data_IF_600942412600
#
_entry.id   IF_600942412600
#
_cell.length_a   1.000
_cell.length_b   1.000
_cell.length_c   1.000
_cell.angle_alpha   90.00
_cell.angle_beta   90.00
_cell.angle_gamma   90.00
#
_symmetry.space_group_name_H-M   'P 1'
#
loop_
_entity.id
_entity.type
_entity.pdbx_description
1 polymer ?
#
# COMPACT_ATOMS: atom_id res chain seq x y z
N UNK A 1 -42.46 -50.23 23.39
CA UNK A 1 -43.91 -49.71 23.46
C UNK A 1 -43.09 -47.52 22.86
N UNK A 2 -44.16 -47.26 22.23
CA UNK A 2 -44.41 -45.95 21.60
C UNK A 2 -45.67 -45.38 21.88
N UNK A 3 -45.69 -44.28 22.70
CA UNK A 3 -46.82 -43.15 22.71
C UNK A 3 -46.39 -41.78 21.57
N UNK A 4 -47.08 -40.63 21.49
CA UNK A 4 -48.60 -40.63 21.37
C UNK A 4 -48.89 -39.49 20.54
N UNK A 5 -49.55 -39.61 19.51
CA UNK A 5 -49.62 -38.69 18.21
C UNK A 5 -50.81 -37.11 19.61
N UNK A 6 -49.65 -36.12 18.65
CA UNK A 6 -50.46 -34.67 18.14
C UNK A 6 -51.51 -33.84 19.22
N UNK A 7 -51.13 -32.77 19.08
CA UNK A 7 -51.69 -31.28 18.78
C UNK A 7 -51.73 -30.43 19.84
N UNK A 8 -50.73 -29.55 19.77
CA UNK A 8 -50.65 -28.39 20.32
C UNK A 8 -51.04 -27.08 19.94
N UNK A 9 -52.19 -26.36 20.44
CA UNK A 9 -52.42 -24.46 19.33
C UNK A 9 -51.41 -23.53 19.66
N UNK A 10 -51.18 -22.99 18.93
CA UNK A 10 -51.14 -21.17 19.36
C UNK A 10 -51.40 -20.52 20.73
N UNK A 11 -50.27 -20.37 21.32
CA UNK A 11 -49.90 -18.88 21.31
C UNK A 11 -49.73 -18.60 22.17
N UNK A 12 -47.93 -17.72 22.12
CA UNK A 12 -47.59 -16.67 23.18
C UNK A 12 -46.29 -16.09 22.29
N UNK A 13 -46.89 -14.48 22.48
CA UNK A 13 -45.90 -13.56 21.67
C UNK A 13 -44.67 -12.84 22.52
N UNK A 14 -43.53 -13.20 22.41
CA UNK A 14 -42.33 -12.78 22.99
C UNK A 14 -41.46 -11.86 21.97
N UNK A 15 -41.77 -10.57 21.86
CA UNK A 15 -41.38 -9.48 21.20
C UNK A 15 -40.61 -9.10 22.06
N UNK A 16 -38.92 -9.24 22.06
CA UNK A 16 -38.45 -8.60 22.76
C UNK A 16 -38.34 -6.89 22.56
N UNK A 17 -38.23 -6.07 23.82
CA UNK A 17 -38.52 -4.77 23.92
C UNK A 17 -37.15 -4.34 23.70
N UNK A 18 -36.59 -3.41 23.17
CA UNK A 18 -34.88 -2.86 23.22
C UNK A 18 -34.47 -1.96 22.32
N UNK A 19 -35.14 -1.27 21.21
CA UNK A 19 -34.61 -0.25 20.22
C UNK A 19 -35.67 0.69 19.64
N UNK A 20 -36.05 1.81 20.00
CA UNK A 20 -35.87 2.64 19.65
C UNK A 20 -36.18 3.21 18.13
N UNK A 21 -36.87 3.04 16.94
CA UNK A 21 -36.27 3.21 15.70
C UNK A 21 -37.26 4.37 15.93
N UNK A 22 -36.79 5.06 16.40
CA UNK A 22 -36.99 6.66 16.04
C UNK A 22 -36.17 7.26 15.57
N UNK A 23 -36.10 7.14 14.32
CA UNK A 23 -35.23 7.98 13.59
C UNK A 23 -34.97 9.65 13.26
N UNK A 24 -36.77 9.88 14.00
CA UNK A 24 -36.42 11.47 13.90
C UNK A 24 -35.70 11.76 14.85
N UNK A 25 -35.00 11.98 15.85
CA UNK A 25 -34.00 11.72 17.40
C UNK A 25 -32.57 11.72 16.08
N UNK A 26 -32.51 10.96 15.52
CA UNK A 26 -31.25 10.76 15.08
C UNK A 26 -30.92 11.82 14.32
N UNK A 27 -31.74 12.04 13.23
CA UNK A 27 -32.21 13.14 12.27
C UNK A 27 -32.01 14.45 12.73
N UNK A 28 -32.83 15.25 14.22
CA UNK A 28 -32.51 16.21 14.53
C UNK A 28 -30.72 16.46 15.07
N UNK A 29 -30.46 15.11 15.86
CA UNK A 29 -28.71 15.02 16.42
C UNK A 29 -27.88 15.68 15.87
N UNK A 30 -27.60 14.64 14.43
CA UNK A 30 -27.27 15.08 13.07
C UNK A 30 -26.79 16.43 12.10
N UNK A 31 -28.73 16.90 12.34
CA UNK A 31 -28.37 18.21 12.28
C UNK A 31 -28.17 19.15 12.88
N UNK A 32 -28.27 19.41 14.31
CA UNK A 32 -27.62 19.86 15.41
C UNK A 32 -26.07 20.01 15.24
N UNK A 33 -25.40 18.67 15.29
CA UNK A 33 -24.06 18.55 14.59
C UNK A 33 -23.64 19.51 13.45
N UNK A 34 -24.15 19.27 12.68
CA UNK A 34 -24.01 19.71 11.41
C UNK A 34 -24.01 21.08 11.24
N UNK A 35 -24.66 22.09 12.22
CA UNK A 35 -25.35 23.40 12.29
C UNK A 35 -23.97 24.09 13.69
N UNK A 36 -23.61 22.94 14.53
CA UNK A 36 -22.60 23.55 14.97
C UNK A 36 -20.93 23.56 14.10
N UNK A 37 -20.86 22.71 13.29
CA UNK A 37 -19.84 22.79 12.82
C UNK A 37 -19.66 24.07 11.62
N UNK A 38 -20.94 24.18 11.69
CA UNK A 38 -20.98 25.53 10.82
C UNK A 38 -20.91 26.70 11.26
N UNK A 39 -21.06 26.74 12.21
CA UNK A 39 -21.22 28.18 13.27
C UNK A 39 -19.68 28.37 13.88
N UNK A 40 -18.57 26.77 13.81
CA UNK A 40 -17.30 26.31 14.34
C UNK A 40 -16.41 27.08 13.15
N UNK A 41 -16.74 26.69 11.92
CA UNK A 41 -16.02 27.17 10.73
C UNK A 41 -16.19 28.31 10.34
N UNK A 42 -17.37 29.34 10.50
CA UNK A 42 -17.70 30.28 10.04
C UNK A 42 -17.08 30.93 11.01
N UNK A 43 -16.18 31.44 11.84
CA UNK A 43 -15.82 32.10 12.73
C UNK A 43 -14.54 31.90 12.43
N UNK A 44 -13.86 30.94 11.34
CA UNK A 44 -12.95 31.19 10.92
C UNK A 44 -12.49 31.54 9.81
N UNK A 45 -13.43 31.82 8.62
CA UNK A 45 -13.55 32.11 7.52
C UNK A 45 -13.67 33.92 7.22
N UNK A 46 -14.16 34.68 8.43
CA UNK A 46 -14.19 36.00 8.51
C UNK A 46 -13.06 36.44 9.06
N UNK A 47 -11.68 36.83 8.59
CA UNK A 47 -10.89 37.40 8.44
C UNK A 47 -9.57 37.59 7.56
N UNK A 48 -9.69 38.12 6.65
CA UNK A 48 -8.66 38.73 5.87
C UNK A 48 -7.94 40.05 6.26
N UNK A 49 -7.00 39.45 6.79
CA UNK A 49 -6.45 40.63 7.45
C UNK A 49 -5.04 40.23 7.03
N UNK A 50 -4.36 40.95 5.37
CA UNK A 50 -3.42 40.52 4.96
C UNK A 50 -2.19 40.77 5.57
N UNK A 51 -1.96 40.35 5.65
CA UNK A 51 -0.10 39.70 6.74
C UNK A 51 0.72 40.79 5.29
N UNK A 52 1.31 42.01 5.90
CA UNK A 52 2.00 42.35 5.13
C UNK A 52 3.77 41.42 4.65
N UNK A 53 4.06 40.76 3.69
CA UNK A 53 5.04 40.41 3.21
C UNK A 53 6.37 41.57 3.33
N UNK A 54 6.96 41.46 4.45
CA UNK A 54 8.46 42.20 4.22
C UNK A 54 9.29 41.26 3.68
N UNK A 55 9.41 42.25 1.99
CA UNK A 55 10.50 41.88 1.51
C UNK A 55 11.90 42.05 1.83
N UNK A 56 12.38 40.82 2.17
CA UNK A 56 14.34 40.51 2.69
C UNK A 56 14.65 40.64 1.47
N UNK A 57 15.12 41.78 0.88
CA UNK A 57 16.42 42.12 -0.20
C UNK A 57 17.18 41.72 0.79
N UNK A 58 17.80 40.06 0.38
CA UNK A 58 19.53 39.81 0.60
C UNK A 58 20.50 40.56 -0.64
N UNK A 59 20.67 41.73 -0.06
CA UNK A 59 22.50 42.27 -1.24
C UNK A 59 23.42 41.54 -0.70
N UNK A 60 23.82 41.18 -1.32
CA UNK A 60 25.55 40.76 -1.11
C UNK A 60 26.66 41.92 -0.94
N UNK A 61 27.17 41.03 0.13
CA UNK A 61 28.61 42.37 0.78
C UNK A 61 29.48 41.26 1.01
N UNK A 62 30.40 40.74 -0.27
CA UNK A 62 31.45 40.79 -0.05
C UNK A 62 32.34 41.64 0.03
N UNK A 63 33.70 41.23 1.20
CA UNK A 63 34.71 42.01 1.05
C UNK A 63 34.54 43.16 2.25
N UNK A 64 35.38 42.92 3.56
CA UNK A 64 36.45 43.36 4.05
C UNK A 64 37.42 42.61 5.03
N UNK A 65 38.62 42.79 4.36
CA UNK A 65 39.72 42.47 5.05
C UNK A 65 40.13 43.05 6.88
N UNK A 66 41.14 43.12 7.51
CA UNK A 66 42.14 43.31 8.31
C UNK A 66 41.33 43.62 9.35
N UNK A 67 42.04 43.51 10.99
CA UNK A 67 43.57 42.74 11.13
C UNK A 67 43.86 42.49 12.34
N UNK A 68 44.74 42.01 12.88
CA UNK A 68 44.97 41.65 14.27
C UNK A 68 44.50 42.10 15.88
N UNK A 69 44.18 41.24 16.84
CA UNK A 69 45.62 40.39 17.87
C UNK A 69 44.75 38.89 18.81
N UNK A 70 45.25 37.90 18.64
CA UNK A 70 45.82 37.36 20.18
C UNK A 70 45.17 37.40 21.29
N UNK A 71 44.61 36.22 22.02
CA UNK A 71 45.43 35.59 22.97
C UNK A 71 44.54 33.95 22.79
N UNK A 72 44.72 32.93 22.63
CA UNK A 72 45.39 31.86 23.71
C UNK A 72 44.57 31.33 24.92
N UNK A 73 44.04 30.29 24.23
CA UNK A 73 44.43 28.72 24.49
C UNK A 73 43.52 27.38 23.60
N UNK A 74 43.94 26.13 24.49
CA UNK A 74 43.90 24.93 24.10
C UNK A 74 42.78 24.48 23.69
N UNK A 75 42.40 23.78 22.91
CA UNK A 75 41.60 22.30 22.64
C UNK A 75 41.79 21.36 21.69
N UNK A 76 42.25 20.27 21.34
CA UNK A 76 41.14 19.05 20.60
C UNK A 76 41.01 19.13 19.40
N UNK A 77 41.77 18.53 18.56
CA UNK A 77 41.32 18.23 17.33
C UNK A 77 40.51 17.38 17.00
N UNK A 78 39.36 16.95 16.47
CA UNK A 78 38.62 15.62 16.22
C UNK A 78 39.07 15.90 14.84
N UNK A 79 39.61 14.55 14.58
CA UNK A 79 39.79 13.46 13.60
C UNK A 79 38.66 13.40 13.10
N UNK A 80 38.31 14.02 12.01
CA UNK A 80 37.18 13.73 10.69
C UNK A 80 37.52 12.40 10.55
N UNK A 81 36.72 11.09 11.13
CA UNK A 81 36.66 9.80 10.37
C UNK A 81 35.76 10.02 9.19
N UNK A 82 36.05 10.22 7.87
CA UNK A 82 36.05 9.73 6.65
C UNK A 82 35.13 8.39 6.46
N UNK A 83 34.40 8.09 6.92
CA UNK A 83 33.45 6.75 6.76
C UNK A 83 32.84 7.12 5.23
N UNK A 84 34.45 6.53 4.06
CA UNK A 84 33.63 6.25 2.61
C UNK A 84 32.81 4.87 3.25
N UNK A 85 31.45 4.86 2.95
CA UNK A 85 30.20 4.27 3.38
C UNK A 85 30.73 3.63 1.43
N UNK A 86 31.49 2.68 1.15
CA UNK A 86 31.52 2.29 -0.13
C UNK A 86 30.13 1.07 -0.41
N UNK A 87 29.05 1.74 -0.78
CA UNK A 87 28.22 1.13 -0.65
C UNK A 87 28.26 0.32 -1.72
N UNK A 88 28.91 -0.99 -1.47
CA UNK A 88 28.92 -2.33 -2.26
C UNK A 88 27.24 -2.20 -3.37
N UNK A 89 27.42 -1.78 -4.54
CA UNK A 89 26.82 -2.15 -5.61
C UNK A 89 27.01 -3.61 -5.88
N UNK A 90 26.53 -4.78 -4.65
CA UNK A 90 26.82 -5.94 -5.20
C UNK A 90 26.10 -5.89 -6.48
N UNK A 91 27.03 -6.27 -7.79
CA UNK A 91 26.70 -6.35 -9.13
C UNK A 91 26.04 -7.67 -9.27
N UNK A 92 24.65 -7.68 -8.77
CA UNK A 92 23.96 -8.89 -8.87
C UNK A 92 23.42 -8.73 -10.54
N UNK A 93 24.76 -9.20 -11.32
CA UNK A 93 24.85 -9.56 -12.55
C UNK A 93 23.29 -9.61 -13.34
N UNK A 94 23.10 -8.26 -13.82
CA UNK A 94 22.03 -8.00 -14.80
C UNK A 94 21.56 -8.64 -16.01
N UNK A 95 21.72 -10.31 -15.37
CA UNK A 95 21.03 -11.25 -16.41
C UNK A 95 19.93 -10.45 -16.42
N UNK A 96 19.24 -10.63 -17.44
CA UNK A 96 17.76 -9.47 -17.39
C UNK A 96 17.38 -11.26 -17.28
N UNK A 97 16.74 -11.73 -16.24
CA UNK A 97 15.96 -13.12 -16.36
C UNK A 97 14.39 -12.66 -17.04
N UNK A 98 14.55 -13.28 -18.24
CA UNK A 98 12.99 -13.09 -19.44
C UNK A 98 12.34 -14.12 -18.42
N UNK A 99 11.68 -13.80 -17.47
CA UNK A 99 10.81 -15.15 -16.67
C UNK A 99 9.13 -15.27 -18.01
N UNK A 100 9.13 -16.33 -18.40
CA UNK A 100 8.25 -16.42 -19.40
C UNK A 100 6.82 -16.90 -18.98
N UNK A 101 5.87 -17.08 -19.34
CA UNK A 101 4.57 -17.10 -18.73
C UNK A 101 4.61 -18.82 -19.44
N UNK A 102 4.17 -19.58 -18.47
CA UNK A 102 4.29 -21.25 -18.41
C UNK A 102 5.57 -21.62 -18.06
N UNK A 103 6.43 -20.74 -16.84
CA UNK A 103 7.68 -21.21 -16.50
C UNK A 103 7.49 -21.47 -15.34
N UNK A 104 8.14 -22.38 -14.59
CA UNK A 104 8.00 -22.91 -13.09
C UNK A 104 8.68 -21.71 -12.22
N UNK A 105 8.90 -20.50 -10.96
CA UNK A 105 9.35 -19.83 -10.49
C UNK A 105 9.43 -19.85 -9.37
N UNK A 106 10.49 -20.26 -8.24
CA UNK A 106 10.41 -19.88 -6.63
C UNK A 106 10.43 -18.50 -6.53
N UNK A 107 9.91 -18.40 -5.46
CA UNK A 107 9.42 -16.99 -4.94
C UNK A 107 11.29 -16.81 -3.96
N UNK A 108 11.69 -16.14 -4.16
CA UNK A 108 13.19 -15.31 -3.60
C UNK A 108 13.15 -14.49 -2.58
N UNK A 109 12.32 -13.64 -2.43
CA UNK A 109 11.97 -12.02 -1.78
C UNK A 109 10.32 -11.70 -2.15
N UNK A 110 10.03 -11.90 -0.50
CA UNK A 110 8.31 -11.85 -0.67
C UNK A 110 8.20 -10.54 -0.42
N UNK A 111 9.05 -9.68 -0.58
CA UNK A 111 8.77 -8.19 0.02
C UNK A 111 7.79 -7.77 -1.29
N UNK A 112 8.53 -8.39 -2.72
CA UNK A 112 7.91 -7.99 -3.78
C UNK A 112 6.34 -8.84 -4.56
N UNK A 113 6.03 -9.00 -3.65
CA UNK A 113 4.47 -9.50 -3.55
C UNK A 113 3.87 -8.55 -2.88
N UNK A 114 2.90 -8.35 -4.50
CA UNK A 114 1.38 -6.91 -4.99
C UNK A 114 0.33 -7.59 -3.68
N UNK A 115 0.27 -7.63 -2.76
CA UNK A 115 -0.88 -8.20 -1.62
C UNK A 115 -2.25 -7.82 -1.80
N UNK A 116 -1.89 -6.10 -2.22
CA UNK A 116 -3.24 -5.43 -2.11
C UNK A 116 -3.85 -5.15 -3.91
N UNK A 117 -3.55 -5.64 -4.86
CA UNK A 117 -3.38 -5.27 -6.34
C UNK A 117 -4.77 -5.95 -6.75
N UNK A 118 -5.19 -6.73 -6.02
CA UNK A 118 -7.02 -7.01 -6.69
C UNK A 118 -7.99 -6.57 -5.91
N UNK A 119 -7.66 -5.54 -5.47
CA UNK A 119 -8.91 -4.17 -5.02
C UNK A 119 -10.07 -3.60 -5.92
N UNK A 120 -9.23 -4.14 -7.23
CA UNK A 120 -10.19 -3.42 -8.43
C UNK A 120 -10.30 -1.53 -8.51
N UNK A 121 -9.11 -1.21 -8.03
CA UNK A 121 -8.88 0.49 -8.03
C UNK A 121 -8.11 0.58 -9.12
N UNK A 122 -8.35 2.15 -9.78
CA UNK A 122 -8.06 2.24 -10.74
C UNK A 122 -6.62 2.55 -11.54
N UNK A 123 -5.67 2.02 -10.02
CA UNK A 123 -4.20 2.10 -10.18
C UNK A 123 -3.61 0.56 -10.34
N UNK A 124 -4.94 -0.09 -10.20
CA UNK A 124 -4.50 -1.78 -10.35
C UNK A 124 -4.61 -2.57 -11.57
N UNK A 125 -3.69 -3.42 -11.95
CA UNK A 125 -3.27 -4.32 -13.63
C UNK A 125 -4.96 -4.31 -13.58
N UNK A 126 -4.97 -4.64 -15.09
CA UNK A 126 -5.95 -5.47 -15.65
C UNK A 126 -5.92 -6.86 -15.18
N UNK A 127 -6.90 -8.04 -14.52
CA UNK A 127 -6.44 -9.09 -14.42
C UNK A 127 -6.63 -9.90 -15.35
N UNK A 128 -6.27 -10.76 -16.00
CA UNK A 128 -6.47 -12.29 -17.09
C UNK A 128 -7.80 -12.67 -16.59
N UNK A 129 -8.39 -12.85 -15.54
CA UNK A 129 -10.06 -12.99 -15.24
C UNK A 129 -10.55 -12.67 -13.65
N UNK A 130 -11.65 -12.64 -13.64
CA UNK A 130 -12.35 -12.22 -11.97
C UNK A 130 -11.96 -13.36 -11.28
N UNK A 131 -12.05 -14.71 -11.50
CA UNK A 131 -11.86 -15.68 -10.76
C UNK A 131 -10.21 -15.40 -10.21
N UNK A 132 -9.38 -15.65 -11.05
CA UNK A 132 -7.91 -15.15 -10.85
C UNK A 132 -7.75 -13.65 -9.84
N UNK A 133 -8.52 -12.85 -10.03
CA UNK A 133 -8.42 -11.55 -9.17
C UNK A 133 -9.16 -11.45 -8.04
N UNK A 134 -10.20 -12.91 -7.32
CA UNK A 134 -11.05 -12.92 -6.09
C UNK A 134 -9.82 -13.77 -5.62
N UNK A 135 -9.03 -14.68 -5.75
CA UNK A 135 -8.06 -15.48 -5.59
C UNK A 135 -6.48 -14.55 -4.92
N UNK A 136 -6.79 -13.63 -5.89
CA UNK A 136 -5.45 -12.63 -5.95
C UNK A 136 -4.44 -12.17 -5.15
N UNK A 137 -4.92 -12.17 -3.82
CA UNK A 137 -4.38 -11.08 -2.62
C UNK A 137 -4.94 -11.27 -1.41
N UNK A 138 -4.51 -10.54 -0.40
CA UNK A 138 -4.54 -10.65 1.09
C UNK A 138 -6.27 -10.94 1.34
N UNK A 139 -7.15 -10.70 0.92
CA UNK A 139 -8.34 -10.81 1.52
C UNK A 139 -9.00 -12.51 0.84
N UNK A 140 -8.50 -12.75 -0.19
CA UNK A 140 -8.57 -14.52 -0.36
C UNK A 140 -7.73 -14.95 0.30
N UNK A 141 -6.25 -14.73 0.67
CA UNK A 141 -5.68 -15.42 1.35
C UNK A 141 -5.40 -15.55 2.96
N UNK A 142 -6.33 -14.88 3.76
CA UNK A 142 -6.69 -14.83 4.91
C UNK A 142 -5.42 -14.31 5.81
N UNK A 143 -5.04 -15.78 6.51
CA UNK A 143 -4.12 -16.12 7.09
C UNK A 143 -2.74 -16.22 6.51
N UNK A 144 -2.67 -16.74 5.46
CA UNK A 144 -1.68 -17.62 4.59
C UNK A 144 -1.03 -16.68 3.68
N UNK A 145 0.19 -16.42 3.66
CA UNK A 145 1.06 -15.61 3.03
C UNK A 145 2.24 -15.91 2.27
N UNK A 146 2.68 -15.47 0.94
CA UNK A 146 3.91 -15.89 0.26
C UNK A 146 4.58 -16.26 1.18
N UNK A 147 5.72 -17.01 1.18
CA UNK A 147 7.05 -17.05 2.05
C UNK A 147 8.07 -17.69 0.52
N UNK A 148 9.39 -17.46 0.98
CA UNK A 148 10.69 -17.18 0.58
C UNK A 148 10.44 -19.06 0.38
N UNK A 149 11.16 -19.81 -0.96
CA UNK A 149 11.34 -20.83 -1.18
C UNK A 149 9.88 -21.48 -1.45
N UNK A 150 8.87 -20.98 -1.59
CA UNK A 150 7.71 -21.25 -2.34
C UNK A 150 7.55 -21.32 -3.95
N UNK A 151 7.62 -22.49 -4.69
CA UNK A 151 6.93 -22.08 -6.14
C UNK A 151 5.95 -22.28 -6.94
N UNK A 152 5.79 -21.47 -7.83
CA UNK A 152 4.28 -21.80 -8.76
C UNK A 152 4.82 -21.55 -10.05
N UNK A 153 3.60 -21.67 -10.76
CA UNK A 153 3.58 -21.53 -12.38
C UNK A 153 3.63 -19.94 -12.77
N UNK A 154 3.94 -19.71 -14.00
CA UNK A 154 3.54 -18.06 -14.02
C UNK A 154 2.38 -18.27 -15.41
N UNK A 155 1.14 -17.52 -14.89
CA UNK A 155 0.23 -17.89 -15.51
C UNK A 155 -0.09 -16.56 -16.51
N UNK A 156 0.51 -15.28 -16.18
CA UNK A 156 0.14 -14.16 -16.39
C UNK A 156 1.60 -13.22 -16.12
N UNK A 157 1.53 -11.97 -17.67
CA UNK A 157 2.72 -11.28 -17.06
C UNK A 157 1.93 -9.99 -17.39
N UNK A 158 2.60 -8.98 -16.74
CA UNK A 158 2.08 -7.39 -17.34
C UNK A 158 3.46 -6.52 -16.98
N UNK A 159 3.88 -5.98 -18.15
CA UNK A 159 5.12 -5.39 -18.30
C UNK A 159 4.94 -3.70 -18.07
N UNK A 160 5.92 -2.97 -18.06
CA UNK A 160 5.72 -1.37 -18.27
C UNK A 160 5.48 -1.02 -19.42
N UNK A 161 4.97 -0.11 -19.92
CA UNK A 161 4.77 0.36 -21.62
C UNK A 161 4.30 -0.16 -22.23
N UNK A 162 3.66 -1.95 -21.54
CA UNK A 162 3.44 -2.78 -23.05
C UNK A 162 2.34 -2.06 -23.23
N UNK A 163 1.58 -2.07 -25.16
CA UNK A 163 0.48 -1.34 -25.63
C UNK A 163 -0.83 -1.81 -25.41
N UNK A 164 -0.96 -3.20 -24.93
CA UNK A 164 -2.02 -3.46 -24.80
C UNK A 164 -2.36 -3.67 -23.22
N UNK A 165 -3.55 -2.92 -22.39
CA UNK A 165 -3.38 -2.08 -21.12
C UNK A 165 -3.92 -3.79 -20.29
N UNK A 166 -4.37 -4.84 -21.13
CA UNK A 166 -4.35 -6.51 -20.37
C UNK A 166 -2.70 -6.83 -19.92
N UNK A 167 -2.41 -6.49 -20.72
CA UNK A 167 -0.77 -6.74 -20.27
C UNK A 167 0.34 -5.69 -19.59
N UNK A 168 -0.36 -4.42 -19.10
CA UNK A 168 0.41 -3.36 -18.98
C UNK A 168 0.81 -3.36 -17.23
N UNK A 169 1.88 -2.77 -16.49
CA UNK A 169 2.12 -2.94 -15.78
C UNK A 169 1.74 -1.58 -15.28
N UNK A 170 1.13 -0.95 -14.48
CA UNK A 170 0.92 0.15 -14.14
C UNK A 170 2.01 0.95 -13.22
N UNK A 171 3.13 0.20 -12.69
CA UNK A 171 4.22 0.65 -12.14
C UNK A 171 5.52 0.31 -13.20
N UNK A 172 6.55 1.07 -12.80
CA UNK A 172 7.73 0.75 -13.99
C UNK A 172 8.56 -0.99 -13.13
N UNK A 173 8.06 -2.01 -13.07
CA UNK A 173 8.49 -2.83 -12.72
C UNK A 173 7.26 -4.01 -13.46
N UNK A 174 8.10 -5.26 -13.90
CA UNK A 174 7.28 -6.07 -14.52
C UNK A 174 6.77 -6.92 -13.62
N UNK A 175 5.73 -7.51 -13.42
CA UNK A 175 4.66 -8.19 -12.77
C UNK A 175 4.78 -9.73 -13.33
N UNK A 176 4.59 -10.70 -12.58
CA UNK A 176 4.03 -12.09 -12.84
C UNK A 176 3.29 -12.03 -12.10
N UNK A 177 1.92 -13.16 -12.78
CA UNK A 177 1.15 -13.71 -11.49
C UNK A 177 1.45 -15.51 -11.43
N UNK A 178 2.09 -15.89 -10.45
CA UNK A 178 2.52 -16.83 -10.29
C UNK A 178 0.99 -17.83 -9.13
N UNK A 179 1.00 -18.51 -9.93
CA UNK A 179 -0.52 -19.65 -9.48
C UNK A 179 0.58 -21.00 -8.29
N UNK A 180 0.05 -20.58 -7.06
CA UNK A 180 0.44 -21.52 -5.92
C UNK A 180 -0.87 -22.38 -5.12
N UNK A 181 -1.03 -23.34 -5.66
CA UNK A 181 -1.77 -24.26 -5.40
C UNK A 181 -3.55 -23.60 -5.90
N UNK A 182 -4.01 -22.82 -5.15
CA UNK A 182 -5.23 -22.38 -5.88
C UNK A 182 -5.50 -20.91 -5.39
N UNK A 183 -4.05 -20.25 -5.22
CA UNK A 183 -3.90 -18.58 -5.33
C UNK A 183 -3.43 -18.61 -5.91
N UNK A 184 -3.48 -17.21 -6.48
CA UNK A 184 -2.76 -16.44 -7.25
C UNK A 184 -1.83 -15.00 -6.77
N UNK A 185 -0.52 -15.29 -6.95
CA UNK A 185 0.40 -14.33 -6.43
C UNK A 185 0.77 -12.96 -7.34
N UNK A 186 0.61 -12.36 -7.27
CA UNK A 186 1.41 -10.99 -8.29
C UNK A 186 2.58 -10.36 -7.29
N UNK A 187 3.69 -10.59 -8.09
CA UNK A 187 4.92 -10.52 -7.49
C UNK A 187 5.84 -10.02 -8.79
N UNK A 188 6.80 -9.00 -8.24
CA UNK A 188 7.69 -8.29 -8.88
C UNK A 188 9.07 -9.62 -10.10
N UNK A 189 9.02 -9.35 -11.20
CA UNK A 189 10.08 -10.81 -11.77
C UNK A 189 11.48 -10.65 -11.40
N UNK A 190 11.91 -9.82 -10.56
CA UNK A 190 13.11 -9.33 -9.57
C UNK A 190 13.41 -9.69 -8.76
N UNK A 191 12.19 -10.57 -7.82
CA UNK A 191 11.40 -11.30 -6.94
C UNK A 191 11.61 -12.72 -6.96
N UNK A 192 11.80 -13.11 -7.74
CA UNK A 192 11.62 -14.69 -8.09
C UNK A 192 12.77 -14.95 -8.87
N UNK A 193 12.88 -17.04 -9.11
CA UNK A 193 13.71 -17.65 -9.73
C UNK A 193 13.03 -18.28 -10.29
N UNK A 194 13.84 -18.49 -12.04
CA UNK A 194 13.30 -19.19 -12.72
C UNK A 194 13.92 -20.46 -12.75
N UNK A 195 12.67 -21.11 -12.61
CA UNK A 195 13.18 -22.80 -12.69
C UNK A 195 13.19 -23.67 -13.66
N UNK A 196 12.54 -23.04 -15.15
CA UNK A 196 12.61 -23.42 -16.06
C UNK A 196 11.20 -24.49 -16.64
N UNK A 197 10.46 -24.67 -17.70
CA UNK A 197 9.32 -25.46 -18.38
C UNK A 197 8.93 -26.74 -17.70
N UNK A 198 7.92 -26.77 -17.04
CA UNK A 198 7.37 -28.43 -16.82
C UNK A 198 7.51 -29.26 -18.11
N UNK A 199 8.11 -30.06 -18.35
CA UNK A 199 8.30 -31.22 -19.49
C UNK A 199 7.36 -31.85 -19.68
#
# INVERSE_FOLDING_TARGET
>A
MRPLTLGDRLTAYFLNEGTSKDLSKLSKEIRHERESYRELTGRYIEKSEAIPLKETHYSDLSNKESILKKEGKKDSKPKEIKTKIKRSDSGRSELKMNVSVGSKVLIVEPLGVYDCINLGRRIDVQWPSEAQRERGGRNFWGSWVPMAGMDGLVVHKWTPNHRDPKLRSHVDKTILLVQIDDKFVPIAENCVQDLGDEV
#
